data_IF_618650242707
#
_entry.id   IF_618650242707
#
_cell.length_a   1.000
_cell.length_b   1.000
_cell.length_c   1.000
_cell.angle_alpha   90.00
_cell.angle_beta   90.00
_cell.angle_gamma   90.00
#
_symmetry.space_group_name_H-M   'P 1'
#
loop_
_entity.id
_entity.type
_entity.pdbx_description
1 polymer ?
#
# COMPACT_ATOMS: atom_id res chain seq x y z
N UNK A 1 16.12 7.23 -2.40
CA UNK A 1 17.19 7.46 -3.22
C UNK A 1 16.65 7.09 -4.86
N UNK A 2 15.24 8.13 -5.42
CA UNK A 2 14.57 7.98 -6.71
C UNK A 2 14.49 9.39 -7.02
N UNK A 3 14.20 9.53 -8.15
CA UNK A 3 13.72 10.53 -9.11
C UNK A 3 15.44 11.93 -9.61
N UNK A 4 16.77 10.87 -9.14
CA UNK A 4 17.88 11.52 -9.59
C UNK A 4 17.77 11.90 -11.11
N UNK A 5 17.37 13.26 -12.06
CA UNK A 5 17.58 13.44 -13.48
C UNK A 5 18.89 13.43 -13.74
N UNK A 6 19.66 12.76 -14.79
CA UNK A 6 20.57 12.13 -15.27
C UNK A 6 21.03 13.58 -16.05
N UNK A 7 21.81 14.67 -15.31
CA UNK A 7 22.53 15.81 -16.18
C UNK A 7 24.10 15.15 -16.59
N UNK A 8 24.03 15.75 -17.92
CA UNK A 8 25.36 15.59 -18.27
C UNK A 8 26.13 17.08 -17.85
N UNK A 9 26.63 16.78 -16.82
CA UNK A 9 27.34 18.51 -17.11
C UNK A 9 28.81 18.34 -17.58
N UNK A 10 29.46 19.89 -17.32
CA UNK A 10 30.94 20.05 -17.79
C UNK A 10 31.72 19.84 -16.53
N UNK A 11 32.95 19.39 -16.61
CA UNK A 11 33.68 19.49 -15.48
C UNK A 11 33.88 20.43 -14.87
N UNK A 12 33.97 21.58 -15.21
CA UNK A 12 33.89 22.82 -14.25
C UNK A 12 32.37 23.15 -13.67
N UNK A 13 31.45 22.67 -14.46
CA UNK A 13 30.17 23.01 -13.79
C UNK A 13 30.22 21.93 -12.37
N UNK A 14 30.36 20.68 -12.76
CA UNK A 14 30.42 19.19 -11.98
C UNK A 14 31.22 19.84 -10.81
N UNK A 15 32.35 20.61 -10.98
CA UNK A 15 33.45 20.37 -9.81
C UNK A 15 33.00 21.90 -9.34
N UNK A 16 32.01 22.56 -9.27
CA UNK A 16 31.42 24.25 -8.92
C UNK A 16 30.64 23.35 -8.12
N UNK A 17 29.56 22.38 -8.04
CA UNK A 17 28.70 21.70 -7.67
C UNK A 17 29.29 20.80 -6.16
N UNK A 18 30.26 20.03 -6.67
CA UNK A 18 30.78 19.64 -5.45
C UNK A 18 31.20 20.70 -4.26
N UNK A 19 32.04 21.37 -4.91
CA UNK A 19 32.38 22.48 -3.70
C UNK A 19 31.02 23.25 -3.02
N UNK A 20 30.16 22.97 -3.91
CA UNK A 20 29.12 24.13 -3.01
C UNK A 20 28.04 22.84 -1.85
N UNK A 21 27.85 21.78 -2.54
CA UNK A 21 27.82 20.09 -2.04
C UNK A 21 28.68 20.10 -0.73
N UNK A 22 30.01 20.18 -1.09
CA UNK A 22 30.79 20.15 0.25
C UNK A 22 30.71 21.12 1.21
N UNK A 23 30.16 22.07 1.18
CA UNK A 23 30.08 23.12 2.53
C UNK A 23 28.68 22.66 2.96
N UNK A 24 28.11 22.10 2.30
CA UNK A 24 26.43 21.59 3.07
C UNK A 24 26.81 20.53 4.03
N UNK A 25 27.82 19.90 3.36
CA UNK A 25 27.68 18.39 4.06
C UNK A 25 28.57 18.77 5.47
N UNK A 26 29.47 19.70 5.45
CA UNK A 26 30.49 20.03 6.29
C UNK A 26 29.55 20.38 7.47
N UNK A 27 28.73 21.41 6.90
CA UNK A 27 27.78 21.76 8.08
C UNK A 27 26.82 21.09 8.61
N UNK A 28 26.70 19.88 7.76
CA UNK A 28 25.41 18.64 8.43
C UNK A 28 26.30 17.60 9.08
N UNK A 29 27.22 17.27 8.92
CA UNK A 29 28.53 16.81 9.55
C UNK A 29 28.82 17.48 11.18
N UNK A 30 28.49 18.21 11.23
CA UNK A 30 29.22 19.28 12.52
C UNK A 30 27.51 19.51 13.06
N UNK A 31 26.48 19.79 12.83
CA UNK A 31 25.16 19.80 13.64
C UNK A 31 25.00 18.34 14.10
N UNK A 32 25.29 17.19 13.69
CA UNK A 32 24.76 15.75 13.21
C UNK A 32 25.75 15.35 14.65
N UNK A 33 27.29 15.52 14.34
CA UNK A 33 27.98 16.12 15.40
C UNK A 33 27.80 15.96 17.12
N UNK A 34 27.30 17.51 16.90
CA UNK A 34 26.63 18.03 18.28
C UNK A 34 25.27 17.35 18.77
N UNK A 35 24.86 17.11 17.99
CA UNK A 35 23.10 16.47 18.42
C UNK A 35 23.98 15.12 18.78
N UNK A 36 24.65 14.62 18.59
CA UNK A 36 25.12 12.92 18.98
C UNK A 36 25.53 13.45 20.19
N UNK A 37 26.82 14.23 20.33
CA UNK A 37 26.89 14.70 21.39
C UNK A 37 26.14 15.42 22.82
N UNK A 38 25.21 15.50 22.55
CA UNK A 38 24.55 15.99 23.35
C UNK A 38 23.76 14.86 23.89
N UNK A 39 23.09 14.01 22.97
CA UNK A 39 22.32 12.44 22.86
C UNK A 39 23.42 11.70 23.91
N UNK A 40 24.67 11.58 23.69
CA UNK A 40 25.89 11.18 24.59
C UNK A 40 25.83 11.68 26.31
N UNK A 41 25.42 12.83 26.00
CA UNK A 41 25.64 13.17 27.67
C UNK A 41 24.64 13.56 28.38
N UNK A 42 23.38 12.98 27.85
CA UNK A 42 22.07 12.13 28.20
C UNK A 42 21.01 13.91 28.33
N UNK A 43 21.23 14.92 27.79
CA UNK A 43 20.80 16.35 27.23
C UNK A 43 19.27 16.24 27.06
N UNK A 44 18.26 16.37 27.78
CA UNK A 44 17.02 16.00 27.29
C UNK A 44 16.34 17.27 27.51
N UNK A 45 16.95 18.62 27.15
CA UNK A 45 16.30 20.23 27.26
C UNK A 45 15.61 20.42 26.19
N UNK A 46 14.80 21.20 26.78
CA UNK A 46 14.18 22.00 25.12
C UNK A 46 15.38 22.69 24.02
N UNK A 47 16.39 22.74 24.41
CA UNK A 47 18.14 23.02 23.08
C UNK A 47 17.86 22.31 22.57
N UNK A 48 18.13 20.90 23.30
CA UNK A 48 18.26 19.79 22.52
C UNK A 48 17.62 19.05 21.34
N UNK A 49 16.02 19.37 21.68
CA UNK A 49 14.73 19.30 21.46
C UNK A 49 14.71 20.16 19.88
N UNK A 50 15.14 21.59 19.88
CA UNK A 50 15.48 21.92 19.04
C UNK A 50 16.58 21.42 18.00
N UNK A 51 17.64 21.39 18.29
CA UNK A 51 18.92 20.65 17.93
C UNK A 51 18.34 19.16 16.84
N UNK A 52 17.45 18.73 17.34
CA UNK A 52 16.72 17.54 16.79
C UNK A 52 15.94 18.00 15.58
N UNK A 53 15.35 19.03 15.83
CA UNK A 53 14.45 19.65 14.42
C UNK A 53 15.71 20.03 13.10
N UNK A 54 16.08 20.72 13.92
CA UNK A 54 17.35 21.56 12.47
C UNK A 54 17.96 20.30 12.14
N UNK A 55 18.47 18.80 12.44
CA UNK A 55 18.89 17.61 11.73
C UNK A 55 17.92 17.37 11.10
N UNK A 56 16.81 16.96 11.39
CA UNK A 56 16.00 16.33 10.66
C UNK A 56 15.21 17.25 9.48
N UNK A 57 15.40 18.51 9.76
CA UNK A 57 14.80 19.40 8.70
C UNK A 57 15.96 19.05 7.77
N UNK A 58 17.51 18.39 7.59
CA UNK A 58 18.17 18.05 6.80
C UNK A 58 18.08 16.85 6.25
N UNK A 59 17.68 15.98 7.65
CA UNK A 59 17.81 14.53 7.19
C UNK A 59 16.78 13.75 7.62
N UNK A 60 15.32 13.52 7.28
CA UNK A 60 15.13 12.71 8.09
C UNK A 60 14.95 11.57 8.29
N UNK A 61 15.66 10.65 7.36
CA UNK A 61 15.76 9.00 7.54
C UNK A 61 16.95 9.13 8.93
N UNK A 62 17.59 9.47 9.20
CA UNK A 62 18.45 9.69 10.76
C UNK A 62 17.23 9.13 11.83
N UNK A 63 17.38 8.00 11.74
CA UNK A 63 16.20 7.22 12.93
C UNK A 63 16.79 7.37 14.24
N UNK A 64 18.06 7.79 14.76
CA UNK A 64 18.74 7.79 15.83
C UNK A 64 18.39 9.00 16.36
N UNK A 65 17.86 9.99 15.30
CA UNK A 65 17.31 11.39 16.43
C UNK A 65 16.26 11.48 16.29
N UNK A 66 14.88 10.46 15.92
CA UNK A 66 13.66 10.38 16.03
C UNK A 66 13.91 9.42 17.44
N UNK A 67 14.75 8.69 17.70
CA UNK A 67 14.42 7.92 19.40
C UNK A 67 15.04 9.00 20.04
N UNK A 68 16.24 9.71 19.69
CA UNK A 68 16.66 10.99 20.32
C UNK A 68 15.75 11.52 21.19
N UNK A 69 14.98 12.33 20.15
CA UNK A 69 13.45 13.28 19.96
C UNK A 69 12.66 12.97 21.26
N UNK A 70 12.26 11.58 20.71
CA UNK A 70 11.18 11.00 21.66
C UNK A 70 11.44 10.56 23.33
N UNK A 71 13.24 10.27 23.18
CA UNK A 71 13.32 10.24 24.50
C UNK A 71 13.28 11.99 25.37
N UNK A 72 13.62 13.04 24.66
CA UNK A 72 13.84 13.87 24.93
C UNK A 72 12.24 14.59 25.30
N UNK A 73 11.17 14.31 24.72
CA UNK A 73 9.57 14.38 25.10
C UNK A 73 9.67 13.76 26.06
N UNK A 74 9.57 12.26 26.06
CA UNK A 74 9.62 11.54 27.37
C UNK A 74 10.16 12.49 28.81
N UNK A 75 11.38 12.65 28.96
CA UNK A 75 12.02 13.35 29.96
C UNK A 75 11.54 14.46 30.58
N UNK A 76 10.75 15.21 29.63
CA UNK A 76 9.57 16.50 29.49
C UNK A 76 8.71 16.64 30.30
N UNK A 77 8.00 15.42 29.74
CA UNK A 77 6.42 15.00 30.07
C UNK A 77 6.24 14.77 32.05
N UNK A 78 6.97 14.40 32.45
CA UNK A 78 6.54 14.40 34.15
C UNK A 78 6.53 15.61 34.36
N UNK A 79 7.12 16.59 33.85
CA UNK A 79 7.12 18.26 34.64
C UNK A 79 6.22 19.09 33.93
N UNK A 80 5.25 18.61 32.80
CA UNK A 80 4.11 19.41 32.25
C UNK A 80 3.26 18.93 32.41
N UNK A 81 2.29 19.52 32.05
CA UNK A 81 0.82 19.77 32.38
C UNK A 81 -0.12 18.71 31.15
N UNK A 82 -0.80 17.97 31.25
CA UNK A 82 -1.45 17.73 29.67
C UNK A 82 -1.30 18.39 28.65
N UNK A 83 -1.99 19.95 29.35
CA UNK A 83 -1.97 20.73 27.62
C UNK A 83 -0.76 21.16 27.23
N UNK A 84 0.13 21.23 28.03
CA UNK A 84 1.37 21.43 27.49
C UNK A 84 2.50 20.23 26.41
N UNK A 85 1.81 18.95 27.32
CA UNK A 85 1.94 17.28 26.44
C UNK A 85 1.21 17.80 25.05
N UNK A 86 -0.04 17.96 25.32
CA UNK A 86 -0.66 18.19 23.76
C UNK A 86 -0.29 19.09 22.89
N UNK A 87 0.29 19.72 23.67
CA UNK A 87 1.12 21.33 22.77
C UNK A 87 2.27 20.75 21.92
N UNK A 88 3.08 19.81 22.92
CA UNK A 88 3.90 19.35 22.41
C UNK A 88 3.99 18.37 20.79
N UNK A 89 2.86 17.79 20.97
CA UNK A 89 2.36 16.16 20.54
C UNK A 89 2.03 16.94 19.49
N UNK A 90 1.50 18.10 19.48
CA UNK A 90 0.46 19.07 18.01
C UNK A 90 2.03 19.49 17.29
N UNK A 91 2.50 20.28 18.10
CA UNK A 91 3.85 20.60 17.46
C UNK A 91 4.81 19.78 16.26
N UNK A 92 4.85 18.17 16.75
CA UNK A 92 5.52 17.16 16.42
C UNK A 92 4.90 16.35 15.17
N UNK A 93 3.22 16.68 15.20
CA UNK A 93 2.55 16.05 14.40
C UNK A 93 2.38 17.21 13.25
N UNK A 94 2.36 18.76 13.64
CA UNK A 94 3.02 19.85 12.46
C UNK A 94 4.33 19.37 11.72
N UNK A 95 5.27 19.21 12.59
CA UNK A 95 6.71 19.00 12.36
C UNK A 95 6.61 17.79 11.22
N UNK A 96 5.93 16.29 11.71
CA UNK A 96 5.70 15.52 10.45
C UNK A 96 4.68 15.60 9.22
N UNK A 97 3.87 16.37 9.72
CA UNK A 97 3.44 16.87 8.31
C UNK A 97 3.81 17.54 7.09
N UNK A 98 4.88 18.68 7.61
CA UNK A 98 5.81 19.10 6.63
C UNK A 98 6.93 18.38 6.26
N UNK A 99 7.35 17.42 6.51
CA UNK A 99 8.13 16.57 6.44
C UNK A 99 7.33 15.29 5.38
N UNK A 100 6.25 14.77 5.62
CA UNK A 100 5.62 14.00 4.67
C UNK A 100 5.49 14.17 3.26
N UNK A 101 5.37 16.11 3.32
CA UNK A 101 4.41 16.46 1.84
C UNK A 101 6.18 16.52 0.77
N UNK A 102 7.06 16.33 1.47
CA UNK A 102 8.62 16.62 0.64
C UNK A 102 9.11 14.80 1.09
N UNK A 103 8.80 14.16 2.05
CA UNK A 103 9.24 12.85 2.21
C UNK A 103 8.77 11.89 2.56
N UNK A 104 7.15 11.73 1.81
CA UNK A 104 6.25 10.76 2.07
C UNK A 104 6.39 9.14 1.95
N UNK A 105 7.80 8.44 1.90
CA UNK A 105 8.27 7.36 2.05
C UNK A 105 9.33 6.89 2.74
N UNK A 106 9.51 7.88 4.17
CA UNK A 106 10.38 8.10 4.96
C UNK A 106 9.71 7.07 6.00
N UNK A 107 10.12 6.09 6.65
CA UNK A 107 9.64 4.81 7.35
C UNK A 107 9.31 6.06 8.98
N UNK A 108 10.32 6.34 9.48
CA UNK A 108 10.42 7.45 10.89
C UNK A 108 9.73 8.45 10.93
N UNK A 109 9.38 8.95 9.91
CA UNK A 109 8.06 10.21 9.87
C UNK A 109 7.05 9.47 10.29
N UNK A 110 6.32 8.52 9.54
CA UNK A 110 5.11 7.72 9.69
C UNK A 110 5.49 6.99 10.92
N UNK A 111 6.39 6.34 11.86
CA UNK A 111 6.79 5.86 13.19
C UNK A 111 6.52 6.52 14.32
N UNK A 112 7.36 7.85 13.87
CA UNK A 112 6.90 8.72 15.01
C UNK A 112 5.74 9.66 14.93
N UNK A 113 4.66 9.62 13.86
CA UNK A 113 3.58 9.92 13.64
C UNK A 113 2.62 9.29 14.81
N UNK A 114 2.81 7.74 14.37
CA UNK A 114 1.73 6.90 15.54
C UNK A 114 2.32 7.45 16.95
N UNK A 115 3.55 7.28 17.43
CA UNK A 115 4.19 7.14 19.09
C UNK A 115 3.72 8.56 19.27
N UNK A 116 3.68 9.53 18.31
CA UNK A 116 2.90 11.14 19.20
C UNK A 116 1.39 10.82 19.11
N UNK A 117 0.53 9.95 18.72
CA UNK A 117 -1.16 9.66 18.78
C UNK A 117 -0.99 8.83 20.34
N UNK A 118 -0.35 7.53 20.26
CA UNK A 118 0.14 6.85 21.31
C UNK A 118 0.47 7.49 22.80
N UNK A 119 1.60 8.52 22.67
CA UNK A 119 1.39 9.76 23.34
C UNK A 119 0.62 10.34 24.65
N UNK A 120 -0.91 10.61 23.58
CA UNK A 120 -1.70 11.61 23.72
C UNK A 120 -2.41 11.39 25.05
N UNK A 121 -2.04 12.31 26.03
CA UNK A 121 -2.65 11.69 27.47
C UNK A 121 -4.35 11.82 27.93
N UNK A 122 -4.97 11.14 28.44
CA UNK A 122 -6.65 11.57 28.62
C UNK A 122 -6.89 13.18 28.88
N UNK A 123 -7.33 13.59 28.35
CA UNK A 123 -8.71 15.02 28.43
C UNK A 123 -8.61 15.59 29.95
N UNK A 124 -9.38 16.75 29.74
CA UNK A 124 -9.45 17.49 31.42
C UNK A 124 -10.80 15.85 31.79
N UNK A 125 -10.92 16.13 33.10
CA UNK A 125 -11.79 15.39 33.64
C UNK A 125 -12.08 13.59 33.22
N UNK A 126 -10.65 13.38 32.77
CA UNK A 126 -11.00 11.63 31.97
C UNK A 126 -11.43 11.81 30.01
N UNK A 127 -11.43 13.02 29.52
CA UNK A 127 -12.26 12.77 28.60
C UNK A 127 -11.38 12.19 27.24
N UNK A 128 -12.52 12.19 26.10
CA UNK A 128 -11.37 11.67 24.42
C UNK A 128 -11.38 12.45 23.86
N UNK A 129 -11.88 14.24 24.18
CA UNK A 129 -11.47 14.88 23.49
C UNK A 129 -10.60 14.67 22.06
N UNK A 130 -9.38 15.19 23.02
CA UNK A 130 -7.52 15.21 22.63
C UNK A 130 -7.82 14.26 21.45
N UNK A 131 -8.20 12.63 22.06
CA UNK A 131 -7.52 11.85 21.10
C UNK A 131 -8.51 11.88 19.99
N UNK A 132 -10.01 11.62 20.18
CA UNK A 132 -10.95 12.03 19.04
C UNK A 132 -10.44 13.23 18.23
N UNK A 133 -10.06 14.68 18.57
CA UNK A 133 -9.83 15.44 17.68
C UNK A 133 -8.26 15.25 16.73
N UNK A 134 -7.39 14.50 17.58
CA UNK A 134 -6.20 14.23 16.74
C UNK A 134 -6.48 12.76 15.47
N UNK A 135 -7.29 12.16 16.00
CA UNK A 135 -7.47 10.53 14.91
C UNK A 135 -8.41 10.97 13.97
N UNK A 136 -9.17 12.40 14.05
CA UNK A 136 -10.05 13.22 13.08
C UNK A 136 -9.10 13.81 12.20
N UNK A 137 -8.06 14.25 12.65
CA UNK A 137 -7.32 15.38 12.00
C UNK A 137 -6.03 13.83 11.36
N UNK A 138 -6.23 13.10 11.90
CA UNK A 138 -5.28 11.70 11.03
C UNK A 138 -6.16 11.25 9.97
N UNK A 139 -7.07 10.89 10.17
CA UNK A 139 -7.85 10.39 8.60
C UNK A 139 -8.05 11.62 8.10
N UNK A 140 -8.35 12.74 7.73
CA UNK A 140 -7.80 13.78 7.10
C UNK A 140 -6.19 13.79 6.05
N UNK A 141 -5.46 13.89 7.10
CA UNK A 141 -3.94 13.30 6.60
C UNK A 141 -4.06 12.31 5.48
N UNK A 142 -4.46 10.81 6.58
CA UNK A 142 -4.09 10.20 5.22
C UNK A 142 -4.61 10.05 4.29
N UNK A 143 -6.12 10.65 4.00
CA UNK A 143 -7.01 10.62 2.82
C UNK A 143 -6.13 11.50 1.41
N UNK A 144 -5.53 12.91 1.83
CA UNK A 144 -5.22 13.61 1.36
C UNK A 144 -3.47 12.94 0.51
N UNK A 145 -3.03 12.19 1.86
CA UNK A 145 -1.53 11.47 1.07
C UNK A 145 -1.99 10.62 0.23
N UNK A 146 -3.15 9.56 0.15
CA UNK A 146 -3.68 8.88 -0.60
C UNK A 146 -4.05 9.61 -2.11
N UNK A 147 -4.59 10.94 -1.89
CA UNK A 147 -5.45 11.45 -3.07
C UNK A 147 -3.95 11.95 -3.80
N UNK A 148 -2.35 12.58 -3.22
CA UNK A 148 -1.33 12.77 -3.75
C UNK A 148 -0.45 11.69 -4.52
N UNK A 149 -1.00 10.36 -3.66
CA UNK A 149 0.25 9.11 -4.40
C UNK A 149 -0.77 7.91 -3.73
N UNK A 150 -1.59 7.61 -4.69
CA UNK A 150 -2.74 6.26 -4.32
C UNK A 150 -2.21 4.77 -4.12
N UNK A 151 -0.99 5.02 -4.53
CA UNK A 151 0.09 3.76 -4.21
C UNK A 151 1.07 3.75 -3.14
N UNK A 152 0.73 4.59 -2.27
CA UNK A 152 1.71 4.73 -1.08
C UNK A 152 1.65 4.06 -0.19
N UNK A 153 2.05 2.82 0.25
CA UNK A 153 1.55 1.73 1.20
C UNK A 153 2.15 2.06 2.81
N UNK A 154 2.59 2.89 2.57
CA UNK A 154 2.98 3.58 3.61
C UNK A 154 1.52 4.30 4.94
N UNK A 155 1.28 5.47 3.98
CA UNK A 155 -0.27 5.67 4.26
C UNK A 155 -1.48 4.94 3.92
N UNK A 156 -1.29 3.45 3.21
CA UNK A 156 -2.56 2.96 3.61
C UNK A 156 -2.33 1.84 4.71
N UNK A 157 -0.51 1.95 4.88
CA UNK A 157 -0.51 1.01 6.32
C UNK A 157 -1.45 1.81 7.66
N UNK A 158 -1.00 3.35 7.25
CA UNK A 158 -1.05 4.28 8.51
C UNK A 158 -2.54 4.35 8.82
N UNK A 159 -3.22 4.33 7.17
CA UNK A 159 -4.69 4.49 7.29
C UNK A 159 -5.61 3.58 8.20
N UNK A 160 -4.71 2.20 8.15
CA UNK A 160 -5.28 0.79 8.58
C UNK A 160 -4.99 0.96 10.19
N UNK A 161 -3.85 1.99 10.76
CA UNK A 161 -3.36 1.76 12.06
C UNK A 161 -4.06 3.45 12.66
N UNK A 162 -5.07 3.95 11.75
CA UNK A 162 -5.52 5.39 12.16
C UNK A 162 -6.82 4.58 12.51
N UNK A 163 -7.74 3.86 11.80
CA UNK A 163 -8.63 3.23 11.79
C UNK A 163 -9.34 2.26 13.01
N UNK A 164 -8.20 1.45 13.18
CA UNK A 164 -7.76 0.49 14.46
C UNK A 164 -8.00 0.96 15.97
N UNK A 165 -7.76 2.29 15.75
CA UNK A 165 -7.22 2.65 16.70
C UNK A 165 -8.31 4.46 17.13
N UNK A 166 -9.35 4.48 16.40
CA UNK A 166 -10.22 5.02 16.45
C UNK A 166 -11.43 4.42 17.84
N UNK A 167 -11.68 5.14 18.64
CA UNK A 167 -12.32 5.28 19.96
C UNK A 167 -13.79 4.36 18.99
N UNK A 168 -14.30 4.95 17.89
CA UNK A 168 -15.47 4.05 17.33
C UNK A 168 -15.19 3.71 16.23
N UNK A 169 -14.78 2.39 16.05
CA UNK A 169 -14.85 1.73 14.47
C UNK A 169 -15.73 2.18 13.80
N UNK A 170 -15.47 2.85 12.56
CA UNK A 170 -15.93 2.49 11.05
C UNK A 170 -16.40 1.34 10.74
N UNK A 171 -17.93 1.53 9.91
CA UNK A 171 -18.25 0.09 9.40
C UNK A 171 -17.53 -0.52 8.43
N UNK A 172 -17.52 -1.24 8.57
CA UNK A 172 -16.60 -1.77 6.73
C UNK A 172 -17.18 -1.47 5.34
N UNK A 173 -18.19 -1.27 5.92
CA UNK A 173 -19.03 -0.69 4.00
C UNK A 173 -18.57 0.36 4.13
N UNK A 174 -18.48 1.39 5.26
CA UNK A 174 -17.73 2.40 4.63
C UNK A 174 -16.22 2.68 4.03
N UNK A 175 -15.42 1.51 4.67
CA UNK A 175 -14.41 1.34 3.83
C UNK A 175 -14.24 0.26 2.57
N UNK A 176 -15.18 0.29 2.31
CA UNK A 176 -15.82 -0.75 1.09
C UNK A 176 -16.13 0.42 -0.27
N UNK A 177 -16.95 1.58 0.25
CA UNK A 177 -16.81 2.56 -0.51
C UNK A 177 -15.68 3.52 -0.74
N UNK A 178 -14.98 3.58 0.98
CA UNK A 178 -13.39 4.20 0.19
C UNK A 178 -12.96 3.64 -1.23
N UNK A 179 -12.68 2.60 -1.07
CA UNK A 179 -11.78 1.66 -1.96
C UNK A 179 -12.63 1.50 -3.08
N UNK A 180 -13.85 1.34 -3.08
CA UNK A 180 -14.14 1.78 -4.80
C UNK A 180 -14.04 2.96 -5.03
N UNK A 181 -14.29 4.20 -4.82
CA UNK A 181 -14.10 5.58 -4.83
C UNK A 181 -12.05 5.59 -5.80
N UNK A 182 -11.75 4.96 -5.05
CA UNK A 182 -10.12 4.77 -5.05
C UNK A 182 -9.57 4.01 -6.56
N UNK A 183 -10.73 2.81 -6.72
CA UNK A 183 -11.03 2.13 -8.09
C UNK A 183 -11.37 2.85 -9.57
N UNK A 184 -12.29 3.56 -8.93
CA UNK A 184 -12.97 4.37 -9.88
C UNK A 184 -12.28 5.15 -10.53
N UNK A 185 -11.32 5.84 -9.74
CA UNK A 185 -10.40 7.17 -9.35
C UNK A 185 -9.07 6.86 -10.36
N UNK A 186 -8.54 5.34 -10.40
CA UNK A 186 -7.11 4.89 -10.98
C UNK A 186 -7.72 3.55 -10.73
N UNK A 187 -8.34 2.34 -11.70
CA UNK A 187 -8.33 0.95 -12.13
C UNK A 187 -6.99 0.60 -11.39
N UNK A 188 -5.95 0.79 -12.03
CA UNK A 188 -4.53 0.85 -11.92
C UNK A 188 -3.86 0.95 -10.65
N UNK A 189 -4.44 1.56 -9.43
CA UNK A 189 -4.66 1.36 -7.82
C UNK A 189 -4.60 -0.12 -7.26
N UNK A 190 -3.67 -0.60 -7.08
CA UNK A 190 -3.30 -2.11 -7.12
C UNK A 190 -3.20 -2.13 -5.04
N UNK A 191 -3.11 -1.03 -4.61
CA UNK A 191 -3.63 -0.77 -3.06
C UNK A 191 -4.75 -0.40 -2.87
N UNK A 192 -5.72 0.06 -3.73
CA UNK A 192 -7.48 -0.10 -3.09
C UNK A 192 -7.86 -1.45 -3.62
N UNK A 193 -7.32 -2.22 -4.90
CA UNK A 193 -7.80 -3.96 -4.77
C UNK A 193 -7.42 -4.28 -3.76
N UNK A 194 -6.19 -4.20 -2.92
CA UNK A 194 -5.75 -5.52 -1.92
C UNK A 194 -6.69 -4.73 -0.94
N UNK A 195 -6.92 -4.03 -0.40
CA UNK A 195 -7.15 -3.10 0.51
C UNK A 195 -8.87 -3.86 0.42
N UNK A 196 -9.61 -3.97 -0.52
CA UNK A 196 -10.54 -4.32 -0.76
C UNK A 196 -10.81 -6.36 -0.52
N UNK A 197 -9.86 -6.32 -0.64
CA UNK A 197 -9.72 -7.93 -0.43
C UNK A 197 -10.10 -8.26 0.91
N UNK A 198 -8.86 -7.23 1.84
CA UNK A 198 -8.96 -7.14 2.84
C UNK A 198 -10.47 -6.81 3.72
N UNK A 199 -11.17 -6.22 3.25
CA UNK A 199 -11.95 -5.67 3.66
C UNK A 199 -13.13 -6.59 3.80
N UNK A 200 -13.23 -6.95 2.38
CA UNK A 200 -14.24 -8.13 2.14
C UNK A 200 -13.96 -9.37 3.46
N UNK A 201 -12.84 -9.90 3.06
CA UNK A 201 -12.48 -10.90 3.95
C UNK A 201 -13.25 -10.36 5.58
N UNK A 202 -12.99 -9.81 6.12
CA UNK A 202 -13.24 -9.17 7.43
C UNK A 202 -15.12 -8.72 7.60
N UNK A 203 -15.83 -8.27 6.56
CA UNK A 203 -16.79 -8.14 6.44
C UNK A 203 -17.52 -9.72 6.81
N UNK A 204 -17.11 -10.17 5.57
CA UNK A 204 -17.73 -12.03 5.80
C UNK A 204 -17.41 -12.25 7.40
N UNK A 205 -16.69 -12.32 7.63
CA UNK A 205 -15.80 -13.28 8.86
C UNK A 205 -16.74 -12.25 10.17
N UNK A 206 -16.73 -10.54 9.90
CA UNK A 206 -17.61 -10.28 10.98
C UNK A 206 -18.89 -10.49 11.08
N UNK A 207 -19.47 -10.83 9.93
CA UNK A 207 -20.92 -11.55 9.93
C UNK A 207 -21.52 -12.54 9.83
N UNK A 208 -20.32 -13.52 10.28
CA UNK A 208 -20.54 -15.10 9.85
C UNK A 208 -21.28 -15.25 8.81
N UNK A 209 -20.83 -14.74 7.37
CA UNK A 209 -21.80 -15.07 6.02
C UNK A 209 -21.86 -16.19 5.87
N UNK A 210 -22.83 -16.75 5.06
CA UNK A 210 -22.89 -18.23 4.72
C UNK A 210 -22.31 -18.18 3.35
N UNK A 211 -22.26 -19.20 2.69
CA UNK A 211 -21.38 -19.25 1.14
C UNK A 211 -22.28 -18.49 0.01
N UNK A 212 -23.84 -18.85 0.36
CA UNK A 212 -24.88 -17.96 -0.39
C UNK A 212 -24.66 -16.22 -0.53
N UNK A 213 -23.94 -15.79 0.61
CA UNK A 213 -23.81 -14.28 1.47
C UNK A 213 -22.96 -14.06 0.44
N UNK A 214 -21.67 -15.01 1.03
CA UNK A 214 -20.49 -14.65 0.37
C UNK A 214 -20.60 -14.53 -1.27
N UNK A 215 -21.09 -15.58 -1.93
CA UNK A 215 -21.42 -15.87 -3.41
C UNK A 215 -22.06 -14.38 -4.62
N UNK A 216 -23.44 -14.53 -3.53
CA UNK A 216 -23.54 -13.10 -3.46
C UNK A 216 -23.08 -11.83 -3.59
N UNK A 217 -22.27 -11.45 -2.49
CA UNK A 217 -21.13 -10.20 -3.00
C UNK A 217 -19.96 -10.67 -3.67
N UNK A 218 -19.29 -11.44 -4.22
CA UNK A 218 -18.75 -11.92 -5.27
C UNK A 218 -19.06 -11.41 -6.29
N UNK A 219 -20.37 -12.07 -6.57
CA UNK A 219 -21.26 -10.92 -8.21
C UNK A 219 -20.93 -9.92 -8.29
N UNK A 220 -21.15 -9.32 -7.36
CA UNK A 220 -21.16 -7.53 -7.16
C UNK A 220 -19.94 -7.14 -7.74
N UNK A 221 -18.80 -8.10 -7.06
CA UNK A 221 -17.44 -7.83 -7.08
C UNK A 221 -16.62 -8.45 -8.76
N UNK A 222 -16.97 -9.28 -9.07
CA UNK A 222 -17.06 -9.76 -10.67
C UNK A 222 -17.40 -8.62 -11.87
N UNK A 223 -18.89 -7.65 -11.30
CA UNK A 223 -19.26 -6.91 -12.22
C UNK A 223 -17.82 -5.63 -12.42
N UNK A 224 -17.66 -5.34 -10.87
CA UNK A 224 -16.52 -4.56 -10.34
C UNK A 224 -15.21 -4.69 -11.48
N UNK A 225 -14.94 -5.81 -11.22
CA UNK A 225 -13.53 -5.77 -11.91
C UNK A 225 -13.55 -6.30 -13.28
N UNK A 226 -15.11 -7.15 -13.80
CA UNK A 226 -14.97 -7.12 -15.26
C UNK A 226 -15.10 -5.41 -16.18
N UNK A 227 -15.72 -4.48 -15.63
CA UNK A 227 -15.32 -3.21 -16.12
C UNK A 227 -14.11 -2.55 -15.84
N UNK A 228 -12.87 -2.72 -14.90
CA UNK A 228 -11.93 -2.11 -15.11
C UNK A 228 -11.08 -3.30 -16.27
N UNK A 229 -11.31 -4.25 -16.26
CA UNK A 229 -10.37 -4.94 -17.39
C UNK A 229 -10.77 -4.82 -18.81
N UNK A 230 -11.75 -4.46 -18.92
CA UNK A 230 -12.39 -4.48 -20.40
C UNK A 230 -12.02 -2.94 -20.45
N UNK A 231 -12.07 -2.05 -19.04
CA UNK A 231 -11.13 -0.54 -19.66
C UNK A 231 -9.75 -0.20 -19.84
N UNK A 232 -8.99 -1.29 -19.13
CA UNK A 232 -7.46 -1.43 -19.18
C UNK A 232 -7.29 -3.19 -19.57
N UNK A 233 -6.83 -3.74 -19.89
CA UNK A 233 -6.77 -5.14 -19.91
C UNK A 233 -5.37 -5.30 -19.89
N UNK A 234 -4.38 -4.36 -20.06
CA UNK A 234 -3.10 -4.60 -19.92
C UNK A 234 -2.64 -4.40 -18.43
N UNK A 235 -3.48 -3.90 -17.39
CA UNK A 235 -3.44 -3.32 -15.88
C UNK A 235 -3.45 -4.94 -15.01
N UNK A 236 -2.39 -5.15 -14.60
CA UNK A 236 -2.21 -6.39 -13.92
C UNK A 236 -3.13 -6.23 -12.85
N UNK A 237 -3.42 -5.56 -11.86
CA UNK A 237 -4.27 -4.80 -10.65
C UNK A 237 -5.79 -5.80 -10.61
N UNK A 238 -6.29 -5.59 -11.72
CA UNK A 238 -7.85 -6.60 -11.48
C UNK A 238 -7.86 -7.70 -11.94
N UNK A 239 -6.89 -7.87 -12.98
CA UNK A 239 -6.44 -9.72 -13.20
C UNK A 239 -6.21 -10.37 -11.57
N UNK A 240 -5.14 -9.62 -10.99
CA UNK A 240 -5.04 -9.91 -9.23
C UNK A 240 -6.42 -10.07 -8.48
N UNK A 241 -7.38 -9.01 -8.97
CA UNK A 241 -8.24 -9.36 -7.76
C UNK A 241 -9.22 -10.24 -8.26
N UNK A 242 -9.49 -10.34 -9.39
CA UNK A 242 -10.33 -11.44 -10.53
C UNK A 242 -9.82 -12.72 -10.03
N UNK A 243 -8.59 -12.96 -10.29
CA UNK A 243 -7.94 -14.13 -9.64
C UNK A 243 -7.99 -14.59 -8.38
N UNK A 244 -8.30 -13.62 -7.31
CA UNK A 244 -8.83 -13.86 -5.93
C UNK A 244 -9.94 -14.20 -5.70
N UNK A 245 -10.87 -13.22 -6.30
CA UNK A 245 -12.27 -13.66 -6.65
C UNK A 245 -12.95 -15.05 -6.87
N UNK A 246 -12.22 -15.21 -7.69
CA UNK A 246 -12.50 -16.81 -8.78
C UNK A 246 -12.16 -18.02 -7.33
N UNK A 247 -11.00 -17.44 -7.22
CA UNK A 247 -10.00 -18.34 -5.99
C UNK A 247 -9.77 -19.54 -6.26
N UNK A 248 -9.54 -20.97 -5.87
CA UNK A 248 -8.41 -22.06 -6.38
C UNK A 248 -9.71 -23.28 -6.48
N UNK A 249 -11.00 -23.04 -5.79
CA UNK A 249 -11.96 -24.32 -6.35
C UNK A 249 -12.92 -23.29 -6.35
N UNK A 250 -13.62 -23.01 -7.76
CA UNK A 250 -14.86 -21.55 -7.70
C UNK A 250 -15.98 -23.08 -8.21
N UNK A 251 -17.45 -22.54 -7.92
CA UNK A 251 -18.39 -23.32 -8.80
C UNK A 251 -18.13 -23.29 -9.82
N UNK A 252 -18.78 -24.20 -11.28
CA UNK A 252 -18.53 -24.42 -12.06
C UNK A 252 -19.37 -23.17 -13.31
N UNK A 253 -20.37 -22.88 -12.76
CA UNK A 253 -20.95 -21.90 -13.59
C UNK A 253 -19.99 -20.95 -13.53
N UNK A 254 -20.11 -20.06 -12.42
CA UNK A 254 -18.86 -18.74 -11.92
C UNK A 254 -17.69 -19.11 -13.37
N UNK A 255 -17.10 -20.24 -12.98
CA UNK A 255 -15.89 -20.50 -14.05
C UNK A 255 -16.33 -20.30 -15.33
N UNK A 256 -17.11 -20.59 -15.55
CA UNK A 256 -17.55 -20.86 -17.39
C UNK A 256 -18.00 -19.60 -17.46
N UNK A 257 -18.71 -18.64 -16.87
CA UNK A 257 -19.00 -17.16 -16.67
C UNK A 257 -17.90 -16.59 -17.44
N UNK A 258 -17.27 -16.67 -16.06
CA UNK A 258 -15.98 -15.59 -16.04
C UNK A 258 -14.75 -16.23 -17.54
N UNK A 259 -14.77 -17.31 -18.02
CA UNK A 259 -13.99 -18.30 -18.85
C UNK A 259 -14.57 -17.16 -20.48
N UNK A 260 -15.92 -16.69 -20.09
CA UNK A 260 -16.70 -16.49 -21.44
C UNK A 260 -16.76 -14.70 -21.35
N UNK A 261 -16.51 -14.55 -20.53
CA UNK A 261 -16.39 -12.81 -20.42
C UNK A 261 -14.82 -12.58 -20.83
N UNK A 262 -13.98 -13.45 -20.63
CA UNK A 262 -12.66 -13.80 -20.65
C UNK A 262 -12.39 -13.60 -22.62
N UNK A 263 -12.76 -14.61 -22.74
CA UNK A 263 -12.62 -14.94 -24.05
C UNK A 263 -13.16 -14.09 -25.04
N UNK A 264 -14.45 -13.17 -24.81
CA UNK A 264 -15.28 -12.40 -25.31
C UNK A 264 -13.66 -10.87 -25.91
N UNK A 265 -13.32 -10.84 -24.38
CA UNK A 265 -12.36 -9.62 -23.92
C UNK A 265 -10.95 -9.91 -25.06
N UNK A 266 -10.60 -11.40 -25.03
CA UNK A 266 -9.64 -11.76 -25.88
C UNK A 266 -9.90 -11.68 -26.75
N UNK A 267 -10.84 -11.75 -28.06
CA UNK A 267 -11.36 -11.30 -28.97
C UNK A 267 -10.95 -10.19 -29.25
N UNK A 268 -11.41 -9.05 -28.56
CA UNK A 268 -11.11 -7.78 -28.32
C UNK A 268 -9.84 -7.36 -28.77
N UNK A 269 -9.16 -7.97 -27.76
CA UNK A 269 -7.52 -7.81 -27.45
C UNK A 269 -6.81 -9.00 -27.08
N UNK A 270 -6.48 -9.31 -28.98
CA UNK A 270 -5.47 -10.84 -28.52
C UNK A 270 -4.05 -10.81 -28.52
N UNK A 271 -3.82 -9.75 -28.12
CA UNK A 271 -2.50 -9.23 -28.07
C UNK A 271 -2.06 -9.18 -26.39
N UNK A 272 -3.41 -9.23 -25.95
CA UNK A 272 -3.17 -8.95 -24.04
C UNK A 272 -3.06 -10.59 -23.52
N UNK A 273 -1.34 -10.43 -22.85
CA UNK A 273 -1.25 -11.27 -22.30
C UNK A 273 -1.85 -11.46 -20.68
N UNK A 274 -2.54 -10.72 -20.43
CA UNK A 274 -3.24 -11.26 -19.16
C UNK A 274 -4.56 -11.94 -19.46
N UNK A 275 -5.19 -11.96 -20.84
CA UNK A 275 -6.44 -12.60 -20.98
C UNK A 275 -5.91 -14.04 -21.68
N UNK A 276 -4.82 -14.14 -22.15
CA UNK A 276 -4.85 -15.30 -22.49
C UNK A 276 -3.56 -15.99 -21.03
N UNK A 277 -3.19 -15.25 -20.14
CA UNK A 277 -2.55 -16.27 -18.78
C UNK A 277 -4.04 -16.52 -18.07
N UNK A 278 -4.89 -15.63 -18.38
CA UNK A 278 -6.20 -15.93 -17.29
C UNK A 278 -7.04 -16.93 -18.04
N UNK A 279 -7.29 -17.11 -19.18
CA UNK A 279 -7.65 -18.01 -19.94
C UNK A 279 -7.12 -19.62 -19.80
N UNK A 280 -6.03 -19.54 -19.99
CA UNK A 280 -5.05 -20.72 -19.86
C UNK A 280 -5.36 -21.29 -18.33
N UNK A 281 -5.07 -20.35 -17.29
CA UNK A 281 -5.27 -20.67 -15.84
C UNK A 281 -6.60 -21.46 -15.36
N UNK A 282 -7.77 -20.20 -16.24
CA UNK A 282 -9.24 -20.80 -15.35
C UNK A 282 -9.48 -22.38 -16.80
N UNK A 283 -8.90 -22.11 -17.50
CA UNK A 283 -9.16 -23.17 -18.52
C UNK A 283 -8.83 -24.98 -17.37
N UNK A 284 -7.41 -24.69 -17.01
CA UNK A 284 -7.14 -25.82 -16.61
C UNK A 284 -7.64 -25.95 -14.79
N UNK A 285 -8.69 -25.05 -14.33
CA UNK A 285 -9.33 -25.04 -13.41
C UNK A 285 -10.82 -25.88 -13.40
N UNK A 286 -11.07 -25.50 -14.90
CA UNK A 286 -12.28 -26.51 -15.40
C UNK A 286 -11.55 -27.78 -15.63
N UNK A 287 -10.90 -28.21 -16.38
CA UNK A 287 -10.03 -29.89 -16.25
C UNK A 287 -9.77 -30.42 -14.77
N UNK A 288 -10.10 -29.67 -13.79
CA UNK A 288 -9.81 -30.22 -12.47
C UNK A 288 -11.16 -30.29 -12.19
N UNK A 289 -12.84 -29.45 -12.72
CA UNK A 289 -13.97 -30.20 -11.98
C UNK A 289 -14.58 -31.58 -11.71
N UNK A 290 -14.84 -31.69 -10.90
CA UNK A 290 -15.10 -33.37 -10.95
C UNK A 290 -16.47 -33.71 -12.05
N UNK A 291 -16.89 -32.72 -12.31
CA UNK A 291 -18.28 -33.51 -13.50
C UNK A 291 -17.19 -33.08 -14.90
N UNK A 292 -16.17 -32.93 -15.57
CA UNK A 292 -15.30 -33.34 -15.87
C UNK A 292 -15.05 -34.17 -16.32
N UNK A 293 -15.75 -35.03 -17.75
CA UNK A 293 -14.66 -36.25 -18.31
C UNK A 293 -13.48 -36.03 -18.70
N UNK A 294 -12.89 -37.73 -18.41
CA UNK A 294 -11.39 -37.43 -18.74
C UNK A 294 -11.36 -37.24 -19.82
N UNK A 295 -11.74 -37.62 -21.44
CA UNK A 295 -11.55 -37.25 -22.22
C UNK A 295 -11.72 -35.96 -22.22
N UNK A 296 -12.58 -35.00 -21.90
CA UNK A 296 -13.01 -33.64 -21.81
C UNK A 296 -11.60 -32.49 -21.26
N UNK A 297 -11.12 -33.41 -20.00
CA UNK A 297 -10.09 -32.80 -19.08
C UNK A 297 -8.53 -32.86 -20.14
N UNK A 298 -8.87 -33.86 -21.10
CA UNK A 298 -7.44 -34.11 -22.04
C UNK A 298 -7.72 -32.59 -22.82
N UNK A 299 -8.81 -32.23 -23.54
CA UNK A 299 -8.69 -31.28 -25.05
C UNK A 299 -8.85 -30.21 -23.58
N UNK A 300 -9.42 -29.57 -22.44
CA UNK A 300 -9.07 -28.47 -22.16
C UNK A 300 -7.86 -28.29 -21.75
N UNK A 301 -6.98 -29.35 -21.10
CA UNK A 301 -5.62 -29.59 -20.84
C UNK A 301 -4.86 -29.10 -22.42
N UNK A 302 -4.56 -29.23 -22.98
CA UNK A 302 -4.39 -29.38 -24.72
C UNK A 302 -4.29 -27.73 -25.28
N UNK A 303 -5.99 -27.18 -25.06
CA UNK A 303 -6.49 -25.80 -25.07
C UNK A 303 -5.85 -24.87 -24.22
N UNK A 304 -5.20 -25.22 -22.92
CA UNK A 304 -4.74 -24.31 -22.17
C UNK A 304 -2.97 -24.39 -22.50
N UNK A 305 -2.36 -25.28 -22.78
CA UNK A 305 -1.25 -25.51 -23.13
C UNK A 305 -0.90 -24.66 -24.20
N UNK A 306 -1.09 -24.36 -25.34
CA UNK A 306 -1.63 -23.69 -26.51
C UNK A 306 -1.92 -22.43 -26.20
N UNK A 307 -2.14 -21.92 -25.46
CA UNK A 307 -2.19 -20.44 -24.86
C UNK A 307 -1.02 -20.23 -24.02
N UNK A 308 -0.65 -20.95 -23.30
CA UNK A 308 0.82 -20.94 -22.39
C UNK A 308 1.99 -20.98 -23.64
N UNK A 309 1.72 -22.03 -24.67
CA UNK A 309 2.88 -21.75 -25.57
C UNK A 309 3.04 -20.15 -26.29
N UNK A 310 1.61 -19.75 -26.69
CA UNK A 310 1.24 -18.21 -27.33
C UNK A 310 2.31 -17.57 -26.55
N UNK A 311 2.08 -17.27 -24.94
CA UNK A 311 2.57 -16.43 -23.91
C UNK A 311 3.98 -16.50 -24.03
N UNK A 312 4.62 -17.35 -24.30
CA UNK A 312 6.23 -17.77 -24.74
C UNK A 312 6.73 -16.57 -25.86
N UNK A 313 6.11 -16.08 -26.78
CA UNK A 313 6.31 -15.10 -27.86
C UNK A 313 5.65 -13.72 -27.07
N UNK A 314 4.25 -13.28 -26.78
CA UNK A 314 3.74 -12.30 -26.42
C UNK A 314 4.16 -12.09 -25.09
N UNK A 315 5.06 -12.50 -24.50
CA UNK A 315 5.66 -12.21 -23.18
C UNK A 315 7.06 -12.37 -22.76
N UNK A 316 7.67 -12.55 -23.64
CA UNK A 316 9.15 -13.04 -23.72
C UNK A 316 10.19 -13.35 -22.87
N UNK A 317 9.67 -11.81 -21.70
CA UNK A 317 10.52 -11.83 -20.53
C UNK A 317 10.46 -12.74 -19.38
N UNK A 318 8.72 -13.38 -19.68
CA UNK A 318 8.60 -14.56 -18.63
C UNK A 318 8.74 -16.14 -19.54
N UNK A 319 8.93 -15.77 -20.89
CA UNK A 319 9.21 -17.29 -21.57
C UNK A 319 9.11 -18.37 -20.71
N UNK A 320 10.31 -18.74 -19.64
CA UNK A 320 10.98 -19.79 -19.13
C UNK A 320 9.40 -20.22 -18.01
N UNK A 321 8.48 -19.53 -17.62
CA UNK A 321 7.39 -19.57 -16.93
C UNK A 321 6.65 -20.18 -17.68
N UNK A 322 6.44 -19.78 -18.73
CA UNK A 322 5.11 -20.44 -19.43
C UNK A 322 5.57 -21.78 -20.48
N UNK A 323 7.45 -22.14 -20.62
CA UNK A 323 7.20 -23.39 -20.89
C UNK A 323 6.86 -24.35 -19.82
N UNK A 324 7.62 -23.93 -18.42
CA UNK A 324 7.34 -24.67 -17.43
C UNK A 324 5.74 -25.01 -16.79
N UNK A 325 4.54 -23.81 -17.31
CA UNK A 325 3.34 -23.97 -16.92
C UNK A 325 2.74 -24.88 -18.12
N UNK A 326 3.22 -24.45 -19.37
CA UNK A 326 2.34 -25.57 -21.05
C UNK A 326 2.78 -27.02 -20.51
N UNK A 327 4.10 -27.72 -19.83
CA UNK A 327 4.57 -28.84 -19.73
C UNK A 327 3.88 -29.22 -18.61
N UNK A 328 3.43 -28.66 -16.96
CA UNK A 328 2.88 -29.27 -16.40
C UNK A 328 0.82 -29.56 -17.12
N UNK A 329 0.48 -28.61 -18.49
CA UNK A 329 -0.59 -29.14 -18.76
C UNK A 329 -0.93 -30.48 -19.05
N UNK A 330 0.16 -31.50 -19.66
CA UNK A 330 -0.17 -32.44 -19.87
C UNK A 330 0.37 -33.72 -18.57
N UNK A 331 1.08 -33.24 -17.07
CA UNK A 331 1.58 -34.62 -16.15
C UNK A 331 0.49 -34.41 -15.51
N UNK A 332 -0.18 -35.34 -15.30
CA UNK A 332 -0.74 -36.45 -14.65
C UNK A 332 -0.79 -37.41 -14.71
#
# INVERSE_FOLDING_TARGET
>A
MHGVKRTRLTSQAAAAKRAKEQVKVDAYLALQKEVLELKQAGDYSEGALGKTNQLLDLNPEFYTIWNYRRNILLALFPSLTSEDIVTYLANDLRLTTSYLLVHPKVYWIWTHRKWCLQSVPAGPGDSQEWRKKFWDGEMKLVDKMLDADARNFHAWGYRKYVLESLPTKRPLSAELNYTQSKIESNFSNFSAWHYRTKTLAAMWEESGATEDEINKTKDEEFELVAQALWTDPGDQSGWLYHRWLVGPTPPKEVLERELKNIQDLFEAEPDSKWCMNALAHYTLLLAQQPSTSEEEAISIRQRAKGLYEKLIDVDSDRKERYKDMAASCVEE
#
